data_IF_282397437538
#
_entry.id   IF_282397437538
#
_cell.length_a   1.000
_cell.length_b   1.000
_cell.length_c   1.000
_cell.angle_alpha   90.00
_cell.angle_beta   90.00
_cell.angle_gamma   90.00
#
_symmetry.space_group_name_H-M   'P 1'
#
loop_
_entity.id
_entity.type
_entity.pdbx_description
1 polymer ?
#
# COMPACT_ATOMS: atom_id res chain seq x y z
N UNK A 1 21.04 4.85 12.96
CA UNK A 1 20.26 4.48 12.36
C UNK A 1 19.69 5.86 11.71
N UNK A 2 20.25 6.34 10.67
CA UNK A 2 19.50 7.73 9.86
C UNK A 2 17.57 7.52 9.79
N UNK A 3 17.19 8.78 10.42
CA UNK A 3 15.93 8.86 10.39
C UNK A 3 14.95 8.58 9.12
N UNK A 4 15.25 8.84 8.41
CA UNK A 4 14.96 8.49 7.03
C UNK A 4 14.38 6.85 6.51
N UNK A 5 15.69 6.51 6.98
CA UNK A 5 15.37 4.83 6.76
C UNK A 5 13.94 4.44 7.55
N UNK A 6 14.30 4.70 8.99
CA UNK A 6 13.17 3.92 9.67
C UNK A 6 11.98 4.49 9.17
N UNK A 7 11.49 6.05 8.73
CA UNK A 7 10.43 6.05 8.10
C UNK A 7 9.96 5.50 6.43
N UNK A 8 10.67 5.01 5.69
CA UNK A 8 10.54 4.09 4.40
C UNK A 8 10.54 2.53 4.91
N UNK A 9 10.73 2.43 5.86
CA UNK A 9 10.84 0.98 6.54
C UNK A 9 9.30 0.83 6.63
N UNK A 10 9.02 2.09 7.89
CA UNK A 10 7.53 1.96 8.45
C UNK A 10 6.81 2.22 7.51
N UNK A 11 6.83 3.20 6.81
CA UNK A 11 5.46 3.49 5.63
C UNK A 11 5.19 2.13 4.57
N UNK A 12 6.77 1.18 4.12
CA UNK A 12 6.48 0.62 3.53
C UNK A 12 5.46 -0.69 4.26
N UNK A 13 5.73 -1.03 5.53
CA UNK A 13 5.04 -1.96 6.40
C UNK A 13 3.25 -1.36 6.16
N UNK A 14 3.11 -0.59 6.66
CA UNK A 14 1.72 0.12 6.64
C UNK A 14 1.43 -0.03 5.22
N UNK A 15 2.08 -0.32 4.16
CA UNK A 15 1.44 -0.89 2.90
C UNK A 15 0.78 -1.89 2.46
N UNK A 16 2.54 -2.63 3.50
CA UNK A 16 2.06 -4.20 3.12
C UNK A 16 0.79 -4.41 4.20
N UNK A 17 0.75 -4.37 5.47
CA UNK A 17 -0.44 -4.34 6.25
C UNK A 17 -1.74 -4.08 5.79
N UNK A 18 -1.71 -2.99 4.97
CA UNK A 18 -3.40 -2.06 4.22
C UNK A 18 -3.40 -3.24 2.78
N UNK A 19 -2.64 -3.73 2.28
CA UNK A 19 -2.80 -4.01 1.30
C UNK A 19 -3.27 -5.92 1.54
N UNK A 20 -2.19 -6.44 2.80
CA UNK A 20 -2.84 -7.95 3.14
C UNK A 20 -3.79 -8.03 4.00
N UNK A 21 -4.94 -6.86 4.74
CA UNK A 21 -6.23 -6.23 5.06
C UNK A 21 -6.59 -6.78 4.02
N UNK A 22 -6.57 -5.74 3.05
CA UNK A 22 -7.40 -5.51 1.98
C UNK A 22 -7.50 -7.33 1.23
N UNK A 23 -6.67 -8.10 1.12
CA UNK A 23 -6.80 -9.05 0.58
C UNK A 23 -7.61 -10.38 1.26
N UNK A 24 -7.59 -10.10 2.79
CA UNK A 24 -8.19 -10.70 3.74
C UNK A 24 -9.70 -10.29 3.76
N UNK A 25 -9.89 -8.96 3.62
CA UNK A 25 -11.44 -8.60 4.32
C UNK A 25 -12.42 -8.57 2.86
N UNK A 26 -11.55 -8.40 1.45
CA UNK A 26 -12.64 -8.56 0.01
C UNK A 26 -12.16 -6.58 0.36
N UNK A 27 -11.97 -5.79 1.15
CA UNK A 27 -12.26 -4.44 0.91
C UNK A 27 -11.23 -3.60 1.30
N UNK A 28 -10.82 -2.44 0.38
CA UNK A 28 -9.47 -2.02 0.32
C UNK A 28 -10.02 -0.02 0.07
N UNK A 29 -8.96 0.48 1.08
CA UNK A 29 -9.14 2.30 0.73
C UNK A 29 -8.66 2.78 -1.09
N UNK A 30 -9.73 2.99 -1.61
CA UNK A 30 -9.66 3.66 -2.67
C UNK A 30 -9.19 5.38 -2.81
N UNK A 31 -7.98 5.49 -4.04
CA UNK A 31 -7.53 6.52 -3.80
C UNK A 31 -8.73 7.08 -4.80
N UNK A 32 -9.66 8.06 -4.42
CA UNK A 32 -10.74 8.47 -5.89
C UNK A 32 -10.46 9.65 -6.28
N UNK A 33 -10.77 10.34 -7.63
CA UNK A 33 -10.28 10.58 -8.14
C UNK A 33 -10.21 12.52 -7.78
N UNK A 34 -9.02 13.47 -7.65
CA UNK A 34 -8.64 14.65 -7.95
C UNK A 34 -9.24 15.49 -6.36
N UNK A 35 -10.53 14.79 -5.63
CA UNK A 35 -10.72 15.43 -4.25
C UNK A 35 -11.31 14.47 -3.18
N UNK A 36 -10.50 14.48 -2.58
CA UNK A 36 -11.36 14.18 -0.91
C UNK A 36 -12.69 12.98 -0.55
N UNK A 37 -12.68 11.71 -1.43
CA UNK A 37 -13.32 11.18 -1.04
C UNK A 37 -12.32 9.29 -1.26
N UNK A 38 -12.20 8.90 0.02
CA UNK A 38 -11.87 7.58 0.41
C UNK A 38 -13.08 6.84 0.01
N UNK A 39 -13.46 6.38 -0.85
CA UNK A 39 -14.52 5.25 -1.16
C UNK A 39 -13.69 4.10 -0.76
N UNK A 40 -14.32 3.08 -0.43
CA UNK A 40 -14.33 1.51 -0.12
C UNK A 40 -14.66 0.89 -1.15
N UNK A 41 -13.61 0.22 -1.66
CA UNK A 41 -13.34 -0.36 -3.06
C UNK A 41 -13.28 -1.95 -2.37
N UNK A 42 -14.64 -2.74 -2.97
CA UNK A 42 -14.77 -4.11 -2.97
C UNK A 42 -14.24 -4.55 -3.86
N UNK A 43 -14.32 -6.28 -3.73
CA UNK A 43 -13.77 -7.31 -4.90
C UNK A 43 -14.74 -7.35 -5.37
N UNK A 44 -16.08 -7.31 -4.72
CA UNK A 44 -17.13 -7.48 -5.51
C UNK A 44 -17.57 -6.52 -6.49
N UNK A 45 -17.72 -5.44 -5.92
CA UNK A 45 -18.33 -4.42 -6.95
C UNK A 45 -17.43 -3.86 -8.49
N UNK A 46 -16.21 -3.56 -7.65
CA UNK A 46 -15.04 -3.11 -8.66
C UNK A 46 -13.57 -3.77 -8.37
N UNK A 47 -13.63 -5.29 -8.80
CA UNK A 47 -12.44 -6.56 -8.61
C UNK A 47 -11.06 -5.65 -9.60
N UNK A 48 -11.31 -5.36 -10.53
CA UNK A 48 -10.16 -4.26 -11.46
C UNK A 48 -9.28 -3.70 -10.72
N UNK A 49 -10.48 -2.39 -10.14
CA UNK A 49 -9.85 -1.53 -9.17
C UNK A 49 -8.87 -2.10 -8.04
N UNK A 50 -9.95 -2.92 -6.98
CA UNK A 50 -9.46 -3.98 -6.38
C UNK A 50 -8.27 -4.12 -6.40
N UNK A 51 -8.09 -4.95 -7.41
CA UNK A 51 -6.51 -5.64 -7.87
C UNK A 51 -5.86 -4.37 -7.82
N UNK A 52 -5.99 -3.45 -8.74
CA UNK A 52 -4.75 -2.76 -8.67
C UNK A 52 -4.35 -1.80 -7.62
N UNK A 53 -4.99 -1.54 -6.43
CA UNK A 53 -4.97 -0.70 -5.38
C UNK A 53 -4.19 -1.51 -4.43
N UNK A 54 -4.68 -3.03 -4.40
CA UNK A 54 -3.74 -4.39 -3.67
C UNK A 54 -2.72 -4.15 -4.30
N UNK A 55 -2.01 -4.44 -5.98
CA UNK A 55 -1.29 -4.29 -6.20
C UNK A 55 0.26 -3.26 -6.13
N UNK A 56 -0.31 -2.05 -6.22
CA UNK A 56 0.23 -1.04 -5.59
C UNK A 56 0.32 -1.11 -4.19
N UNK A 57 -0.37 -0.89 -3.21
CA UNK A 57 -0.25 -1.44 -1.79
C UNK A 57 0.96 -2.26 -1.59
N UNK A 58 1.00 -3.13 -2.29
CA UNK A 58 2.37 -4.35 -2.20
C UNK A 58 3.30 -4.54 -2.32
N UNK A 59 3.76 -3.70 -3.86
CA UNK A 59 4.24 -3.14 -4.08
C UNK A 59 5.12 -2.16 -4.27
N UNK A 60 4.69 -1.07 -3.96
CA UNK A 60 5.24 -0.24 -3.21
C UNK A 60 5.63 -0.26 -1.65
N UNK A 61 4.78 -0.88 -1.22
CA UNK A 61 5.32 -1.21 0.40
C UNK A 61 6.56 -2.20 0.43
N UNK A 62 6.46 -2.95 -0.54
CA UNK A 62 7.85 -4.02 -0.71
C UNK A 62 8.89 -3.38 -1.34
N UNK A 63 8.79 -2.51 -1.94
CA UNK A 63 9.59 -1.04 -2.88
C UNK A 63 10.53 -0.30 -1.85
N UNK A 64 9.34 0.01 -1.11
CA UNK A 64 9.71 1.05 -0.09
C UNK A 64 10.99 0.59 1.12
N UNK A 65 10.66 -0.84 1.48
CA UNK A 65 11.66 -1.53 2.00
C UNK A 65 12.98 -1.98 1.72
N UNK A 66 12.47 -2.16 0.34
CA UNK A 66 14.00 -3.03 -0.34
C UNK A 66 15.00 -1.96 -0.65
N UNK A 67 14.45 -0.32 -0.96
CA UNK A 67 15.35 0.43 -1.28
C UNK A 67 15.68 0.80 -0.07
N UNK A 68 15.03 0.91 0.95
CA UNK A 68 15.18 0.89 2.30
C UNK A 68 16.95 0.34 2.91
N UNK A 69 16.16 -1.27 2.61
CA UNK A 69 18.08 -2.71 2.70
C UNK A 69 18.99 -2.40 1.94
N UNK A 70 18.34 -1.73 0.74
CA UNK A 70 19.65 -1.67 -0.49
C UNK A 70 20.24 -0.83 0.05
N UNK A 71 19.89 0.11 0.33
CA UNK A 71 20.92 1.65 0.49
C UNK A 71 21.64 1.09 1.26
N UNK A 72 22.84 0.51 0.98
CA UNK A 72 24.34 0.58 1.88
C UNK A 72 24.53 2.40 1.43
N UNK A 73 24.93 2.49 3.25
CA UNK A 73 25.81 3.39 3.55
C UNK A 73 27.51 3.83 2.50
#
# INVERSE_FOLDING_TARGET
>A
MNRNKIGYILLGWFCIIGGMEGLLTGTTFGVGNLTTSSRDITFEDNPIEFILVIAFWLGFGSASIWSTLKKKE
#
